data_IF_520716547523
#
_entry.id   IF_520716547523
#
_cell.length_a   1.000
_cell.length_b   1.000
_cell.length_c   1.000
_cell.angle_alpha   90.00
_cell.angle_beta   90.00
_cell.angle_gamma   90.00
#
_symmetry.space_group_name_H-M   'P 1'
#
loop_
_entity.id
_entity.type
_entity.pdbx_description
1 polymer ?
#
# COMPACT_ATOMS: atom_id res chain seq x y z
N UNK A 1 -28.20 -70.33 -3.13
CA UNK A 1 -29.10 -69.36 -2.56
C UNK A 1 -29.11 -68.26 -3.38
N UNK A 2 -30.47 -68.44 -4.19
CA UNK A 2 -31.74 -68.72 -4.16
C UNK A 2 -31.99 -67.11 -3.96
N UNK A 3 -33.10 -66.29 -4.85
CA UNK A 3 -33.72 -65.26 -4.56
C UNK A 3 -33.56 -63.82 -4.87
N UNK A 4 -33.94 -63.39 -5.61
CA UNK A 4 -34.05 -61.79 -6.02
C UNK A 4 -35.33 -61.10 -5.53
N UNK A 5 -35.71 -60.08 -5.61
CA UNK A 5 -35.65 -58.85 -5.02
C UNK A 5 -37.33 -58.30 -5.11
N UNK A 6 -37.52 -56.83 -4.19
CA UNK A 6 -38.85 -56.41 -3.98
C UNK A 6 -38.58 -54.62 -3.76
N UNK A 7 -38.91 -53.60 -4.47
CA UNK A 7 -40.03 -53.75 -5.63
C UNK A 7 -40.86 -52.39 -4.75
N UNK A 8 -40.89 -51.05 -5.04
CA UNK A 8 -41.84 -49.77 -5.23
C UNK A 8 -42.81 -49.24 -4.27
N UNK A 9 -42.80 -48.37 -3.53
CA UNK A 9 -43.95 -47.63 -4.10
C UNK A 9 -43.28 -45.80 -3.50
N UNK A 10 -43.77 -45.00 -4.11
CA UNK A 10 -45.21 -44.71 -5.61
C UNK A 10 -45.41 -43.05 -5.04
N UNK A 11 -44.79 -42.16 -6.49
CA UNK A 11 -45.91 -41.28 -6.26
C UNK A 11 -46.09 -40.26 -5.39
N UNK A 12 -45.35 -38.37 -5.90
CA UNK A 12 -46.05 -37.77 -7.05
C UNK A 12 -47.31 -37.04 -6.53
N UNK A 13 -47.39 -36.06 -5.81
CA UNK A 13 -48.20 -34.75 -5.57
C UNK A 13 -47.64 -33.31 -5.73
N UNK A 14 -47.22 -32.76 -6.76
CA UNK A 14 -48.68 -31.37 -6.84
C UNK A 14 -48.96 -30.55 -6.31
N UNK A 15 -48.93 -28.93 -6.66
CA UNK A 15 -48.83 -28.56 -7.52
C UNK A 15 -48.62 -27.05 -7.00
N UNK A 16 -48.64 -26.02 -7.85
CA UNK A 16 -48.93 -24.72 -7.98
C UNK A 16 -49.43 -24.06 -6.89
N UNK A 17 -48.60 -22.98 -6.82
CA UNK A 17 -48.96 -21.25 -6.53
C UNK A 17 -48.49 -20.38 -7.31
N UNK A 18 -48.82 -19.53 -8.43
CA UNK A 18 -48.27 -18.48 -8.94
C UNK A 18 -48.80 -17.08 -8.05
N UNK A 19 -48.35 -16.04 -8.39
CA UNK A 19 -48.16 -14.58 -8.45
C UNK A 19 -48.35 -13.88 -7.32
N UNK A 20 -46.99 -13.53 -7.44
CA UNK A 20 -47.26 -12.18 -6.56
C UNK A 20 -45.94 -11.13 -7.37
N UNK A 21 -46.15 -10.76 -8.78
CA UNK A 21 -44.73 -9.69 -8.96
C UNK A 21 -46.05 -8.29 -8.60
N UNK A 22 -46.27 -7.38 -7.29
CA UNK A 22 -46.61 -6.67 -7.02
C UNK A 22 -44.99 -5.44 -7.20
N UNK A 23 -45.57 -4.35 -8.24
CA UNK A 23 -44.74 -3.28 -8.32
C UNK A 23 -45.12 -2.05 -7.29
N UNK A 24 -43.70 -1.79 -6.41
CA UNK A 24 -44.26 -0.40 -5.53
C UNK A 24 -44.22 1.06 -6.44
N UNK A 25 -45.13 0.74 -7.11
CA UNK A 25 -45.50 2.35 -7.21
C UNK A 25 -46.34 2.98 -6.62
N UNK A 26 -45.57 4.20 -5.60
CA UNK A 26 -46.76 5.08 -4.71
C UNK A 26 -45.76 4.86 -3.42
N UNK A 27 -44.59 5.04 -3.20
CA UNK A 27 -44.14 5.01 -1.45
C UNK A 27 -44.04 6.35 -0.93
N UNK A 28 -44.21 6.50 0.14
CA UNK A 28 -44.14 8.18 0.45
C UNK A 28 -42.46 8.34 0.64
N UNK A 29 -41.65 7.46 0.28
CA UNK A 29 -40.14 8.10 0.33
C UNK A 29 -39.16 8.07 -0.99
N UNK A 30 -40.21 7.65 -2.23
CA UNK A 30 -39.89 8.32 -3.55
C UNK A 30 -40.21 9.71 -3.68
N UNK A 31 -41.36 10.16 -3.35
CA UNK A 31 -41.68 11.80 -3.48
C UNK A 31 -40.45 12.49 -3.10
N UNK A 32 -40.16 11.55 -1.87
CA UNK A 32 -39.07 12.92 -1.13
C UNK A 32 -37.84 13.02 -1.53
N UNK A 33 -36.95 12.29 -2.16
CA UNK A 33 -35.56 12.51 -3.11
C UNK A 33 -36.19 12.93 -4.33
N UNK A 34 -37.45 12.84 -5.02
CA UNK A 34 -37.56 13.91 -6.17
C UNK A 34 -37.56 15.75 -5.59
N UNK A 35 -37.98 15.42 -4.57
CA UNK A 35 -38.13 17.19 -4.57
C UNK A 35 -36.63 18.05 -3.89
N UNK A 36 -35.82 16.59 -3.47
CA UNK A 36 -34.28 16.89 -3.54
C UNK A 36 -33.59 17.27 -4.39
N UNK A 37 -33.92 17.17 -5.77
CA UNK A 37 -32.88 16.70 -7.23
C UNK A 37 -33.69 18.27 -7.93
N UNK A 38 -34.63 18.96 -7.40
CA UNK A 38 -34.79 20.29 -8.20
C UNK A 38 -33.61 21.12 -8.56
N UNK A 39 -33.32 20.99 -9.26
CA UNK A 39 -32.01 22.24 -9.98
C UNK A 39 -32.31 23.37 -9.55
N UNK A 40 -31.13 23.66 -8.79
CA UNK A 40 -30.87 25.43 -8.10
C UNK A 40 -31.07 26.36 -9.34
N UNK A 41 -32.57 27.29 -8.94
CA UNK A 41 -33.30 27.96 -9.89
C UNK A 41 -32.26 29.51 -10.33
N UNK A 42 -30.97 29.63 -9.45
CA UNK A 42 -30.10 30.30 -9.84
C UNK A 42 -29.22 30.55 -9.92
N UNK A 43 -29.20 28.77 -11.49
CA UNK A 43 -28.31 28.60 -12.27
C UNK A 43 -28.79 28.61 -13.92
N UNK A 44 -30.26 29.74 -14.09
CA UNK A 44 -30.52 29.65 -14.94
C UNK A 44 -31.26 31.03 -14.81
N UNK A 45 -29.98 31.87 -14.83
CA UNK A 45 -30.15 33.22 -14.56
C UNK A 45 -28.92 34.18 -14.96
N UNK A 46 -27.97 33.31 -15.51
CA UNK A 46 -26.40 33.66 -15.51
C UNK A 46 -26.38 33.42 -17.47
N UNK A 47 -27.38 33.27 -18.07
CA UNK A 47 -27.16 33.27 -19.65
C UNK A 47 -28.17 34.02 -20.09
N UNK A 48 -28.49 35.19 -19.96
CA UNK A 48 -28.47 36.86 -21.14
C UNK A 48 -28.46 37.98 -20.41
N UNK A 49 -26.94 38.21 -20.65
CA UNK A 49 -26.98 39.17 -20.98
C UNK A 49 -25.42 39.70 -21.38
N UNK A 50 -25.04 40.28 -22.56
CA UNK A 50 -24.75 40.84 -23.47
C UNK A 50 -24.17 40.48 -24.97
N UNK A 51 -24.76 41.03 -25.75
CA UNK A 51 -24.27 41.62 -27.49
C UNK A 51 -25.31 42.60 -27.73
N UNK A 52 -24.83 43.73 -27.79
CA UNK A 52 -25.35 44.76 -28.79
C UNK A 52 -24.40 45.98 -28.70
N UNK A 53 -23.68 46.23 -29.63
CA UNK A 53 -23.09 47.43 -30.56
C UNK A 53 -23.26 48.73 -30.21
N UNK A 54 -23.28 49.83 -30.31
CA UNK A 54 -23.29 51.08 -31.01
C UNK A 54 -21.80 51.75 -30.92
N UNK A 55 -21.36 52.22 -32.45
CA UNK A 55 -20.81 53.28 -32.52
C UNK A 55 -19.32 53.60 -32.66
N UNK A 56 -18.65 54.29 -33.12
CA UNK A 56 -17.14 55.31 -33.40
C UNK A 56 -17.49 56.84 -33.61
N UNK A 57 -16.53 57.91 -33.98
CA UNK A 57 -15.43 58.13 -33.96
C UNK A 57 -14.77 59.50 -33.09
N UNK A 58 -13.30 59.69 -33.04
CA UNK A 58 -12.79 60.93 -33.18
C UNK A 58 -11.59 61.03 -32.17
N UNK A 59 -10.87 61.48 -32.65
CA UNK A 59 -9.97 62.61 -32.70
C UNK A 59 -8.41 62.60 -31.13
N UNK A 60 -7.48 62.53 -31.74
CA UNK A 60 -6.11 62.95 -30.68
C UNK A 60 -5.35 64.14 -29.83
N UNK A 61 -4.90 64.68 -28.81
CA UNK A 61 -3.39 63.94 -28.96
C UNK A 61 -2.35 63.75 -27.81
N UNK A 62 -1.20 63.89 -27.48
CA UNK A 62 -0.12 64.16 -26.80
C UNK A 62 -0.18 63.98 -25.02
N UNK A 63 0.99 63.37 -25.00
CA UNK A 63 2.06 63.65 -24.19
C UNK A 63 2.82 62.61 -24.16
N UNK A 64 4.24 62.47 -24.91
CA UNK A 64 5.28 62.02 -24.27
C UNK A 64 6.83 62.92 -23.68
N UNK A 65 7.38 62.23 -23.38
CA UNK A 65 8.48 61.86 -23.79
C UNK A 65 9.74 60.55 -23.53
N UNK A 66 10.37 60.28 -24.32
CA UNK A 66 11.61 58.87 -23.89
C UNK A 66 12.45 59.33 -23.74
N UNK A 67 13.26 58.77 -23.21
CA UNK A 67 14.76 58.34 -22.79
C UNK A 67 15.03 56.98 -23.18
N UNK A 68 15.43 55.68 -23.85
CA UNK A 68 17.00 56.10 -24.59
C UNK A 68 17.66 54.61 -23.48
N UNK A 69 17.80 54.04 -24.29
CA UNK A 69 19.00 52.60 -24.35
C UNK A 69 19.12 51.71 -25.48
N UNK A 70 19.64 52.10 -26.11
CA UNK A 70 21.02 51.71 -27.16
C UNK A 70 21.06 49.73 -27.09
N UNK A 71 21.54 49.66 -28.25
CA UNK A 71 21.44 48.49 -29.10
C UNK A 71 23.23 47.71 -28.68
N UNK A 72 23.20 46.50 -28.20
CA UNK A 72 24.29 45.58 -28.49
C UNK A 72 24.15 44.49 -28.74
N UNK A 73 25.37 44.12 -29.52
CA UNK A 73 25.29 43.09 -30.91
C UNK A 73 25.66 41.49 -30.03
N UNK A 74 25.50 40.51 -30.66
CA UNK A 74 25.39 38.86 -30.51
C UNK A 74 26.86 38.88 -29.78
N UNK A 75 27.46 38.16 -29.18
CA UNK A 75 28.58 37.37 -28.77
C UNK A 75 28.67 36.05 -28.50
N UNK A 76 29.14 34.88 -29.60
CA UNK A 76 28.64 33.49 -29.23
C UNK A 76 29.97 33.13 -28.29
N UNK A 77 29.53 32.97 -27.37
CA UNK A 77 30.71 31.80 -26.67
C UNK A 77 30.20 30.45 -26.51
N UNK A 78 30.94 29.68 -27.25
CA UNK A 78 30.75 28.61 -26.90
C UNK A 78 30.63 27.81 -25.58
N UNK A 79 29.90 27.41 -24.74
CA UNK A 79 29.80 26.31 -23.66
C UNK A 79 29.85 24.71 -23.89
N UNK A 80 31.10 24.05 -23.86
CA UNK A 80 31.18 22.60 -23.75
C UNK A 80 30.12 22.17 -22.65
N UNK A 81 29.48 21.59 -23.44
CA UNK A 81 28.68 20.34 -22.85
C UNK A 81 29.60 19.98 -21.87
N UNK A 82 29.56 19.45 -20.77
CA UNK A 82 29.35 18.49 -19.85
C UNK A 82 28.85 17.79 -19.89
N UNK A 83 29.30 16.10 -20.27
CA UNK A 83 28.47 15.02 -20.70
C UNK A 83 28.23 14.80 -18.62
N UNK A 84 27.18 14.68 -17.87
CA UNK A 84 26.90 14.30 -17.15
C UNK A 84 26.85 12.84 -17.37
N UNK A 85 28.09 12.15 -16.37
CA UNK A 85 28.10 10.69 -16.28
C UNK A 85 26.72 10.24 -15.86
N UNK A 86 26.89 9.11 -16.21
CA UNK A 86 25.53 8.44 -15.39
C UNK A 86 25.89 7.98 -13.76
N UNK A 87 25.15 8.81 -13.00
CA UNK A 87 25.04 8.87 -11.59
C UNK A 87 25.36 7.21 -10.84
N UNK A 88 26.19 6.98 -10.91
CA UNK A 88 26.51 5.52 -10.67
C UNK A 88 25.30 5.18 -9.40
N UNK A 89 24.91 3.73 -9.58
CA UNK A 89 23.84 3.27 -8.48
C UNK A 89 24.74 3.37 -7.08
N UNK A 90 23.99 3.58 -6.01
CA UNK A 90 24.72 3.48 -4.77
C UNK A 90 25.41 2.11 -4.64
N UNK A 91 26.04 1.87 -4.20
CA UNK A 91 26.73 0.30 -4.16
C UNK A 91 25.98 -0.99 -2.95
N UNK A 92 25.39 -2.20 -3.80
CA UNK A 92 24.44 -2.68 -3.28
C UNK A 92 24.53 -2.93 -2.00
N UNK A 93 24.50 -2.43 -0.80
CA UNK A 93 24.81 -2.40 0.45
C UNK A 93 24.11 -3.58 0.65
N UNK A 94 24.60 -5.26 1.10
CA UNK A 94 23.82 -6.07 1.47
C UNK A 94 24.05 -6.24 3.15
N UNK A 95 22.92 -5.63 3.83
CA UNK A 95 22.82 -5.40 5.32
C UNK A 95 23.08 -7.05 6.31
N UNK A 96 24.27 -7.12 6.90
CA UNK A 96 24.44 -8.27 8.03
C UNK A 96 24.06 -7.65 9.24
N UNK A 97 23.65 -8.09 9.44
CA UNK A 97 22.92 -7.79 11.02
C UNK A 97 23.24 -9.06 11.67
N UNK A 98 24.37 -8.32 13.06
CA UNK A 98 24.92 -9.54 13.92
C UNK A 98 23.95 -9.70 15.65
N UNK A 99 22.77 -9.46 15.57
CA UNK A 99 22.15 -9.24 16.62
C UNK A 99 20.29 -9.91 16.33
N UNK A 100 20.26 -10.55 15.06
CA UNK A 100 19.59 -11.15 14.62
C UNK A 100 18.85 -12.30 15.76
N UNK A 101 19.83 -13.00 16.43
CA UNK A 101 19.45 -13.85 17.48
C UNK A 101 19.44 -13.64 18.84
N UNK A 102 18.74 -12.10 18.82
CA UNK A 102 17.87 -11.81 20.15
C UNK A 102 16.50 -11.53 19.68
N UNK A 103 16.07 -11.98 18.87
CA UNK A 103 14.73 -12.24 18.05
C UNK A 103 14.28 -13.43 19.02
N UNK A 104 12.54 -13.82 19.24
CA UNK A 104 12.43 -14.97 19.91
C UNK A 104 12.74 -16.06 18.87
N UNK A 105 13.39 -17.41 18.95
CA UNK A 105 13.71 -18.03 18.49
C UNK A 105 12.58 -18.95 17.25
N UNK A 106 11.93 -18.54 17.66
CA UNK A 106 10.64 -18.91 16.22
C UNK A 106 10.78 -17.72 15.44
N UNK A 107 10.87 -16.45 15.22
CA UNK A 107 11.02 -15.72 14.38
C UNK A 107 12.10 -15.22 13.33
N UNK A 108 13.41 -15.98 14.11
CA UNK A 108 14.46 -15.50 13.66
C UNK A 108 14.97 -15.53 11.83
N UNK A 109 14.28 -17.28 11.45
CA UNK A 109 13.98 -17.30 9.94
C UNK A 109 13.42 -16.73 9.26
N UNK A 110 12.44 -16.01 9.68
CA UNK A 110 11.97 -15.19 9.37
C UNK A 110 12.58 -13.59 8.81
N UNK A 111 13.15 -13.19 9.85
CA UNK A 111 14.26 -12.14 9.82
C UNK A 111 15.34 -12.40 8.42
N UNK A 112 15.92 -13.54 9.03
CA UNK A 112 16.98 -14.04 8.15
C UNK A 112 16.74 -13.97 6.25
N UNK A 113 15.37 -14.51 5.84
CA UNK A 113 15.27 -14.53 4.81
C UNK A 113 14.65 -13.49 4.43
N UNK A 114 14.25 -12.25 5.09
CA UNK A 114 13.94 -10.76 4.49
C UNK A 114 15.49 -10.24 4.73
N UNK A 115 16.57 -10.49 5.34
CA UNK A 115 17.96 -9.85 5.18
C UNK A 115 18.19 -10.14 3.95
N UNK A 116 18.14 -11.37 3.82
CA UNK A 116 19.22 -11.79 2.49
C UNK A 116 18.35 -11.73 1.03
N UNK A 117 16.69 -11.57 1.23
CA UNK A 117 16.67 -10.47 0.61
C UNK A 117 16.93 -8.95 -0.10
N UNK A 118 17.78 -8.95 1.04
CA UNK A 118 17.98 -6.93 0.94
C UNK A 118 17.04 -5.87 0.96
N UNK A 119 15.99 -5.97 1.92
CA UNK A 119 14.67 -5.75 1.89
C UNK A 119 14.43 -4.85 3.11
N UNK A 120 14.92 -4.99 4.59
CA UNK A 120 15.27 -4.76 5.63
C UNK A 120 16.34 -3.32 5.65
N UNK A 121 16.32 -2.22 5.13
CA UNK A 121 17.21 -1.72 4.64
C UNK A 121 17.03 -0.93 6.40
N UNK A 122 17.85 -0.71 7.36
CA UNK A 122 17.57 0.69 8.22
C UNK A 122 18.33 1.34 7.78
N UNK A 123 17.61 2.42 8.02
CA UNK A 123 17.94 3.84 7.95
C UNK A 123 18.65 4.89 9.13
N UNK A 124 19.35 4.96 9.49
CA UNK A 124 19.88 6.07 10.58
C UNK A 124 18.98 7.62 10.49
N UNK A 125 17.68 7.87 11.02
CA UNK A 125 17.02 9.11 11.13
C UNK A 125 17.56 9.47 12.31
N UNK A 126 18.31 10.49 12.63
CA UNK A 126 19.07 10.97 13.71
C UNK A 126 17.95 11.19 14.27
N UNK A 127 17.07 10.34 14.99
CA UNK A 127 16.42 10.56 16.35
C UNK A 127 17.03 11.56 17.26
N UNK A 128 16.46 12.54 17.62
CA UNK A 128 17.26 13.87 18.78
C UNK A 128 17.94 13.35 19.94
N UNK A 129 18.11 11.70 20.14
CA UNK A 129 18.42 10.83 21.17
C UNK A 129 20.07 10.83 21.17
N UNK A 130 20.48 11.16 20.45
CA UNK A 130 22.16 11.31 20.37
C UNK A 130 22.83 9.89 20.83
N UNK A 131 21.83 8.94 20.23
CA UNK A 131 22.22 7.49 20.24
C UNK A 131 22.89 7.28 19.42
N UNK A 132 24.37 6.77 19.23
CA UNK A 132 25.25 6.24 18.47
C UNK A 132 24.74 4.79 17.97
N UNK A 133 24.02 3.99 16.88
CA UNK A 133 23.52 2.71 16.56
C UNK A 133 24.66 2.30 15.81
N UNK A 134 25.22 0.85 16.16
CA UNK A 134 25.99 0.11 15.36
C UNK A 134 25.19 -0.13 13.85
N UNK A 135 25.74 0.35 12.74
CA UNK A 135 24.93 -0.01 11.47
C UNK A 135 24.81 -1.22 11.21
N UNK A 136 25.47 -2.12 11.95
CA UNK A 136 24.93 -3.68 11.86
C UNK A 136 24.09 -4.49 12.80
N UNK A 137 23.70 -3.53 13.87
CA UNK A 137 22.48 -4.15 14.92
C UNK A 137 20.70 -3.92 14.13
N UNK A 138 20.26 -4.94 14.19
CA UNK A 138 19.32 -4.79 13.60
C UNK A 138 17.84 -4.14 14.52
N UNK A 139 18.13 -4.35 15.85
CA UNK A 139 17.72 -4.42 17.36
C UNK A 139 16.27 -4.69 17.10
N UNK A 140 16.28 -6.36 16.98
CA UNK A 140 15.21 -6.97 16.77
C UNK A 140 14.03 -6.61 17.82
N UNK A 141 13.98 -6.21 18.78
CA UNK A 141 13.06 -6.27 20.00
C UNK A 141 12.94 -4.84 20.30
N UNK A 142 13.64 -3.78 18.92
CA UNK A 142 13.42 -2.41 19.30
C UNK A 142 11.79 -2.04 18.49
N UNK A 143 11.00 -1.31 19.17
CA UNK A 143 9.36 -0.78 19.06
C UNK A 143 9.89 -0.38 17.50
N UNK A 144 9.16 -0.87 15.93
CA UNK A 144 9.13 0.03 14.83
C UNK A 144 8.55 1.26 14.70
N UNK A 145 9.20 2.36 13.97
CA UNK A 145 8.31 3.25 13.61
C UNK A 145 7.64 3.42 12.60
N UNK A 146 6.62 4.17 12.42
CA UNK A 146 5.66 4.33 11.44
C UNK A 146 6.57 4.49 10.09
N UNK A 147 7.25 5.02 9.75
CA UNK A 147 8.14 5.80 8.89
C UNK A 147 9.42 4.32 8.09
N UNK A 148 9.40 3.59 9.31
CA UNK A 148 10.47 2.62 9.15
C UNK A 148 9.64 1.48 8.31
N UNK A 149 8.34 1.16 8.89
CA UNK A 149 7.47 -0.35 8.42
C UNK A 149 7.18 0.43 7.06
N UNK A 150 6.80 1.55 6.91
CA UNK A 150 6.06 2.21 5.40
C UNK A 150 7.51 2.26 4.41
N UNK A 151 8.52 2.19 4.76
CA UNK A 151 9.60 1.78 3.93
C UNK A 151 9.76 0.46 3.35
N UNK A 152 9.64 -0.46 4.59
CA UNK A 152 9.77 -2.15 4.65
C UNK A 152 8.54 -2.38 3.52
N UNK A 153 7.07 -1.95 3.80
CA UNK A 153 5.90 -2.08 3.54
C UNK A 153 6.28 -2.32 2.23
N UNK A 154 6.53 -0.88 1.86
CA UNK A 154 6.84 -0.41 0.39
C UNK A 154 7.85 -1.54 -0.63
N UNK A 155 8.88 -1.39 -0.28
CA UNK A 155 10.35 -2.27 -0.25
C UNK A 155 9.99 -3.86 -0.63
N UNK A 156 9.38 -4.42 0.51
CA UNK A 156 9.37 -5.90 0.20
C UNK A 156 7.82 -6.57 -0.69
N UNK A 157 6.83 -5.46 -0.58
CA UNK A 157 6.25 -5.53 -1.82
C UNK A 157 6.52 -6.09 -3.06
N UNK A 158 7.29 -4.91 -3.44
CA UNK A 158 7.92 -4.61 -4.82
C UNK A 158 8.65 -5.05 -4.87
N UNK A 159 9.55 -5.65 -4.09
CA UNK A 159 10.66 -6.89 -4.45
C UNK A 159 9.75 -8.63 -4.55
N UNK A 160 8.64 -8.83 -3.38
CA UNK A 160 7.98 -10.04 -3.98
C UNK A 160 7.38 -10.18 -5.35
N UNK A 161 6.95 -8.91 -6.18
CA UNK A 161 5.89 -8.41 -7.08
C UNK A 161 7.40 -8.16 -8.00
N UNK A 162 8.50 -8.53 -8.46
CA UNK A 162 9.33 -8.10 -9.24
C UNK A 162 9.14 -7.92 -10.87
N UNK A 163 8.36 -8.82 -10.78
CA UNK A 163 8.24 -8.88 -12.52
C UNK A 163 6.70 -8.95 -12.42
N UNK A 164 5.72 -8.78 -11.41
CA UNK A 164 4.11 -8.78 -11.25
C UNK A 164 3.99 -7.09 -11.09
N UNK A 165 3.82 -6.23 -12.05
CA UNK A 165 3.75 -4.51 -12.19
C UNK A 165 2.43 -4.40 -11.84
N UNK A 166 1.54 -5.42 -11.86
CA UNK A 166 0.09 -5.10 -11.83
C UNK A 166 -0.13 -5.26 -9.81
N UNK A 167 0.82 -5.56 -9.52
CA UNK A 167 1.06 -5.73 -7.85
C UNK A 167 2.14 -5.06 -6.94
N UNK A 168 2.93 -4.55 -7.88
CA UNK A 168 3.83 -3.01 -7.21
C UNK A 168 2.94 -2.13 -6.98
N UNK A 169 3.36 -1.65 -5.85
CA UNK A 169 2.91 -0.16 -5.62
C UNK A 169 4.15 0.66 -5.68
N UNK A 170 3.53 1.73 -6.64
CA UNK A 170 4.46 3.06 -7.40
C UNK A 170 5.22 3.96 -5.67
N UNK A 171 6.29 4.02 -5.94
CA UNK A 171 6.74 5.20 -5.14
C UNK A 171 6.27 6.51 -5.63
N UNK A 172 6.19 7.56 -4.70
CA UNK A 172 5.79 8.98 -5.21
C UNK A 172 7.49 9.52 -5.67
N UNK A 173 6.95 10.25 -7.00
CA UNK A 173 8.14 11.45 -7.06
C UNK A 173 8.48 12.37 -6.88
N UNK A 174 9.10 13.20 -6.67
CA UNK A 174 9.48 14.14 -5.81
C UNK A 174 8.57 15.79 -6.17
N UNK A 175 7.68 15.50 -7.77
CA UNK A 175 6.96 16.34 -8.40
C UNK A 175 5.68 16.40 -7.62
N UNK A 176 5.63 15.70 -6.55
CA UNK A 176 3.44 14.61 -6.16
C UNK A 176 3.58 16.27 -5.33
N UNK A 177 2.69 16.48 -5.06
CA UNK A 177 1.95 17.59 -3.92
C UNK A 177 2.19 16.24 -2.26
N UNK A 178 2.67 16.81 -1.71
CA UNK A 178 2.54 15.88 -0.39
C UNK A 178 0.92 15.60 0.41
N UNK A 179 0.59 14.53 0.89
CA UNK A 179 -0.54 14.13 1.16
C UNK A 179 -0.71 14.63 2.61
N UNK A 180 0.89 14.31 3.51
CA UNK A 180 0.86 14.98 4.88
C UNK A 180 1.60 16.28 5.24
N UNK A 181 1.05 17.17 6.15
CA UNK A 181 1.82 17.76 6.77
C UNK A 181 3.09 18.38 6.96
N UNK A 182 3.32 16.99 7.66
CA UNK A 182 4.64 16.22 8.12
C UNK A 182 5.55 15.37 7.68
N UNK A 183 5.35 15.02 5.95
CA UNK A 183 6.33 14.16 5.36
C UNK A 183 6.03 15.42 4.03
N UNK A 184 7.12 16.54 4.04
CA UNK A 184 7.56 17.09 2.66
C UNK A 184 8.50 16.06 1.42
N UNK A 185 8.71 16.21 0.39
CA UNK A 185 9.59 16.13 -0.17
C UNK A 185 11.05 15.82 -0.17
N UNK A 186 11.64 16.35 0.82
CA UNK A 186 13.14 16.44 1.17
C UNK A 186 13.22 15.10 2.04
N UNK A 187 11.73 14.67 2.63
CA UNK A 187 12.14 13.17 3.65
C UNK A 187 12.80 12.37 2.76
N UNK A 188 13.84 11.66 3.48
CA UNK A 188 13.83 10.19 2.53
C UNK A 188 13.57 9.14 2.39
N UNK A 189 11.88 9.27 3.27
CA UNK A 189 10.90 8.12 3.36
C UNK A 189 9.96 8.91 2.73
N UNK A 190 9.60 10.35 2.01
CA UNK A 190 8.86 10.42 1.53
C UNK A 190 8.07 9.95 0.33
N UNK A 191 9.17 8.94 -1.13
CA UNK A 191 8.43 8.20 -1.95
C UNK A 191 7.95 7.00 -1.31
N UNK A 192 8.08 6.63 0.17
CA UNK A 192 7.44 5.51 0.08
C UNK A 192 6.15 5.65 1.26
N UNK A 193 6.52 6.98 1.79
CA UNK A 193 4.89 7.38 2.81
C UNK A 193 3.60 7.97 1.53
N UNK A 194 4.28 8.39 0.92
CA UNK A 194 3.39 8.95 0.17
C UNK A 194 2.85 8.35 -1.45
N UNK A 195 3.48 6.86 -2.16
CA UNK A 195 3.75 6.49 -2.56
C UNK A 195 1.97 5.04 -1.90
N UNK A 196 2.57 4.78 -1.23
CA UNK A 196 1.81 4.25 0.14
C UNK A 196 0.24 4.66 0.34
N UNK A 197 -0.08 6.61 0.53
CA UNK A 197 -1.11 6.84 0.96
C UNK A 197 -2.16 7.17 -0.38
N UNK A 198 -0.83 7.41 -1.38
CA UNK A 198 -1.36 7.66 -3.16
C UNK A 198 -2.31 6.21 -3.50
N UNK A 199 -1.89 5.00 -3.37
CA UNK A 199 -2.16 4.04 -3.31
C UNK A 199 -3.43 3.11 -1.86
N UNK A 200 -3.81 4.31 -1.31
CA UNK A 200 -4.87 4.24 -0.51
C UNK A 200 -4.71 3.11 0.51
N UNK A 201 -3.43 2.56 0.50
CA UNK A 201 -3.06 1.12 1.48
C UNK A 201 -2.57 2.19 3.19
N UNK A 202 -2.32 3.06 3.58
CA UNK A 202 -2.36 4.27 4.43
C UNK A 202 -3.28 4.90 4.58
N UNK A 203 -4.06 5.14 5.75
CA UNK A 203 -4.97 6.28 6.12
C UNK A 203 -4.36 7.29 5.67
N UNK A 204 -5.09 8.08 4.94
CA UNK A 204 -4.66 9.70 4.38
C UNK A 204 -6.17 10.28 3.90
N UNK A 205 -5.92 11.54 3.85
CA UNK A 205 -7.27 12.53 3.63
C UNK A 205 -7.76 11.60 2.28
N UNK A 206 -7.08 10.69 1.39
CA UNK A 206 -7.30 10.75 -0.13
C UNK A 206 -8.28 9.41 0.09
N UNK A 207 -8.10 8.95 1.09
CA UNK A 207 -9.38 7.47 1.62
C UNK A 207 -10.15 7.85 2.41
N UNK A 208 -10.39 8.84 2.24
CA UNK A 208 -11.70 9.60 3.37
C UNK A 208 -11.31 9.24 5.09
N UNK A 209 -9.71 9.18 5.36
CA UNK A 209 -9.41 9.35 6.50
C UNK A 209 -9.30 11.27 6.58
N UNK A 210 -10.22 12.01 6.86
CA UNK A 210 -10.33 13.76 6.78
C UNK A 210 -9.52 13.73 7.78
N UNK A 211 -9.75 13.42 8.63
CA UNK A 211 -8.95 13.58 10.26
C UNK A 211 -7.05 13.12 9.81
N UNK A 212 -6.70 12.32 9.42
CA UNK A 212 -5.28 11.84 8.99
C UNK A 212 -4.40 12.58 8.31
N UNK A 213 -4.29 14.02 8.67
CA UNK A 213 -3.75 15.05 7.98
C UNK A 213 -2.21 15.05 8.17
N UNK A 214 -1.79 14.25 9.58
CA UNK A 214 -0.50 13.99 9.70
C UNK A 214 -0.03 12.62 9.27
N UNK A 215 0.82 12.39 8.71
CA UNK A 215 1.48 10.75 9.01
C UNK A 215 2.36 10.51 10.48
N UNK A 216 2.68 11.24 11.34
CA UNK A 216 3.01 11.16 12.33
C UNK A 216 4.35 9.80 12.21
N UNK A 217 5.48 10.49 11.63
CA UNK A 217 6.53 9.07 10.51
C UNK A 217 7.43 9.00 12.17
N UNK A 218 7.79 9.53 13.18
CA UNK A 218 8.83 8.81 14.61
C UNK A 218 7.51 8.13 15.59
N UNK A 219 6.61 8.34 15.67
CA UNK A 219 5.70 7.48 16.06
C UNK A 219 5.24 5.92 15.78
N UNK A 220 5.48 5.28 17.47
CA UNK A 220 5.44 4.07 17.27
C UNK A 220 4.24 3.24 16.64
N UNK A 221 4.66 2.06 15.57
CA UNK A 221 3.74 1.67 14.66
C UNK A 221 2.97 0.59 15.81
N UNK A 222 1.34 0.69 15.72
CA UNK A 222 0.56 0.16 16.21
C UNK A 222 0.34 -1.42 15.73
N UNK A 223 -0.37 -2.42 16.71
CA UNK A 223 -0.63 -3.81 16.31
C UNK A 223 -1.73 -3.59 14.92
N UNK A 224 -2.45 -2.65 15.28
CA UNK A 224 -3.80 -2.03 14.36
C UNK A 224 -3.57 -1.75 12.99
N UNK A 225 -2.33 -0.60 13.27
CA UNK A 225 -1.90 0.29 12.11
C UNK A 225 -1.22 -1.13 10.97
N UNK A 226 -0.08 -1.75 11.56
CA UNK A 226 0.19 -2.95 11.35
C UNK A 226 -0.82 -3.74 10.71
N UNK A 227 -1.77 -4.68 11.00
CA UNK A 227 -2.64 -5.24 10.46
C UNK A 227 -3.11 -4.17 9.41
N UNK A 228 -3.56 -3.35 9.09
CA UNK A 228 -4.52 -2.49 8.90
C UNK A 228 -3.72 -1.78 6.97
N UNK A 229 -2.57 -1.96 7.34
CA UNK A 229 -1.21 -1.81 6.56
C UNK A 229 -1.30 -2.75 5.31
N UNK A 230 -0.95 -3.59 6.12
CA UNK A 230 -0.64 -4.94 5.58
C UNK A 230 -1.87 -5.86 4.71
N UNK A 231 -2.71 -6.09 5.40
CA UNK A 231 -3.58 -6.97 4.59
C UNK A 231 -4.14 -6.72 3.52
N UNK A 232 -4.17 -5.34 3.20
CA UNK A 232 -4.76 -4.90 1.49
C UNK A 232 -3.88 -5.46 0.23
N UNK A 233 -2.70 -5.57 0.89
CA UNK A 233 -1.96 -6.73 -0.16
C UNK A 233 -1.43 -7.54 0.14
N UNK A 234 -2.46 -8.50 0.77
CA UNK A 234 -2.40 -9.99 1.04
C UNK A 234 -3.87 -10.03 0.11
N UNK A 235 -4.98 -9.27 0.63
CA UNK A 235 -5.79 -9.99 -0.17
C UNK A 235 -5.97 -9.23 -1.73
N UNK A 236 -5.72 -7.98 -2.10
CA UNK A 236 -5.82 -7.58 -3.12
C UNK A 236 -7.23 -7.36 -3.63
N UNK A 237 -7.98 -7.39 -2.38
CA UNK A 237 -9.45 -7.06 -2.47
C UNK A 237 -9.92 -6.01 -1.74
N UNK A 238 -11.17 -5.42 -1.43
CA UNK A 238 -11.99 -4.19 -0.56
C UNK A 238 -12.12 -5.36 0.40
N UNK A 239 -12.08 -4.89 1.16
CA UNK A 239 -11.99 -5.55 2.63
C UNK A 239 -13.52 -5.72 3.10
N UNK A 240 -13.88 -6.80 4.12
CA UNK A 240 -15.48 -7.06 4.24
C UNK A 240 -15.36 -6.11 5.04
N UNK A 241 -17.07 -5.80 5.40
CA UNK A 241 -17.61 -5.06 6.71
C UNK A 241 -17.12 -6.12 7.39
N UNK A 242 -16.88 -5.43 9.03
CA UNK A 242 -16.68 -6.18 10.14
C UNK A 242 -17.17 -5.05 10.87
N UNK A 243 -17.40 -5.78 11.97
CA UNK A 243 -17.67 -5.86 13.52
C UNK A 243 -16.78 -6.11 14.75
N UNK A 244 -16.99 -5.51 15.87
CA UNK A 244 -16.44 -6.20 17.24
C UNK A 244 -16.61 -7.27 17.56
N UNK A 245 -17.92 -7.78 17.48
CA UNK A 245 -18.71 -8.92 17.48
C UNK A 245 -18.09 -10.07 16.57
N UNK A 246 -17.93 -9.73 15.26
CA UNK A 246 -17.67 -10.78 14.04
C UNK A 246 -15.98 -10.71 14.35
N UNK A 247 -15.62 -9.96 14.84
CA UNK A 247 -13.81 -10.18 15.42
C UNK A 247 -13.69 -10.87 16.33
N UNK A 248 -14.68 -10.56 17.76
CA UNK A 248 -14.63 -11.00 18.83
C UNK A 248 -15.06 -13.14 18.48
N UNK A 249 -15.91 -13.46 17.61
CA UNK A 249 -16.39 -14.69 17.40
C UNK A 249 -14.91 -14.84 16.31
N UNK A 250 -14.34 -14.78 15.71
CA UNK A 250 -13.21 -14.99 14.41
C UNK A 250 -12.07 -15.63 15.04
N UNK A 251 -12.21 -14.76 16.11
CA UNK A 251 -10.29 -14.56 17.13
C UNK A 251 -10.05 -14.90 18.18
N UNK A 252 -11.45 -14.78 18.80
CA UNK A 252 -11.52 -15.38 20.55
C UNK A 252 -10.66 -13.52 21.32
N UNK A 253 -10.75 -12.61 20.45
CA UNK A 253 -10.38 -11.63 21.52
C UNK A 253 -10.99 -10.73 22.27
N UNK A 254 -10.71 -10.67 23.39
CA UNK A 254 -11.30 -10.13 24.31
C UNK A 254 -11.64 -8.52 24.36
N UNK A 255 -10.49 -8.10 23.83
CA UNK A 255 -10.45 -6.47 23.74
C UNK A 255 -10.56 -5.87 21.95
N UNK A 256 -11.61 -6.52 21.82
CA UNK A 256 -12.21 -6.50 19.85
C UNK A 256 -13.04 -5.15 20.03
N UNK A 257 -13.42 -4.83 21.16
CA UNK A 257 -14.01 -3.46 21.09
C UNK A 257 -13.23 -2.62 21.07
N UNK A 258 -12.02 -2.29 21.60
CA UNK A 258 -11.04 -1.36 21.32
C UNK A 258 -10.72 -1.34 19.74
N UNK A 259 -10.75 -1.62 18.85
CA UNK A 259 -10.10 -1.80 17.72
C UNK A 259 -11.22 -1.26 16.81
N UNK A 260 -10.40 -0.06 16.10
CA UNK A 260 -10.93 1.26 15.65
C UNK A 260 -11.93 0.56 13.99
N UNK A 261 -12.75 1.42 13.85
CA UNK A 261 -13.51 0.61 12.31
C UNK A 261 -12.92 -0.04 11.06
N UNK A 262 -11.75 1.19 11.05
CA UNK A 262 -11.03 0.44 9.75
C UNK A 262 -10.37 -0.89 10.06
N UNK A 263 -9.64 -0.98 11.12
CA UNK A 263 -8.57 -1.57 11.34
C UNK A 263 -9.56 -3.14 11.60
N UNK A 264 -10.87 -3.04 12.08
CA UNK A 264 -11.52 -4.56 12.65
C UNK A 264 -12.08 -4.85 11.44
N UNK A 265 -12.11 -4.36 9.91
CA UNK A 265 -11.50 -4.66 8.68
C UNK A 265 -10.35 -5.97 8.25
N UNK A 266 -9.84 -4.86 8.65
CA UNK A 266 -8.48 -5.59 8.31
C UNK A 266 -8.43 -7.00 9.12
N UNK A 267 -8.27 -6.92 10.35
CA UNK A 267 -8.32 -7.98 11.51
C UNK A 267 -9.14 -8.71 11.19
N UNK A 268 -10.64 -8.57 10.60
CA UNK A 268 -11.27 -9.91 10.10
C UNK A 268 -10.66 -10.70 9.03
N UNK A 269 -10.69 -9.71 7.55
CA UNK A 269 -10.01 -10.25 7.21
C UNK A 269 -8.76 -11.04 7.08
N UNK A 270 -7.63 -10.68 7.99
CA UNK A 270 -6.50 -11.41 8.29
C UNK A 270 -6.84 -12.90 8.88
N UNK A 271 -7.76 -13.31 9.76
CA UNK A 271 -8.47 -14.15 10.16
C UNK A 271 -8.88 -15.14 8.86
N UNK A 272 -9.42 -14.60 8.01
CA UNK A 272 -9.80 -15.38 6.64
C UNK A 272 -8.63 -16.26 6.15
N UNK A 273 -7.37 -15.50 6.10
CA UNK A 273 -6.58 -16.22 5.67
C UNK A 273 -5.96 -17.40 6.31
N UNK A 274 -6.56 -18.25 7.12
CA UNK A 274 -6.47 -18.80 8.16
C UNK A 274 -5.23 -19.42 8.49
N UNK A 275 -4.23 -19.96 8.78
CA UNK A 275 -3.28 -20.05 9.05
C UNK A 275 -1.89 -19.27 8.62
N UNK A 276 -2.09 -18.90 7.69
CA UNK A 276 -0.89 -18.16 6.71
C UNK A 276 -1.25 -16.60 7.04
N UNK A 277 -2.58 -16.47 8.68
CA UNK A 277 -2.61 -15.15 9.33
C UNK A 277 -1.90 -14.34 9.53
N UNK A 278 -1.51 -13.06 9.39
CA UNK A 278 -0.40 -12.07 9.58
C UNK A 278 0.06 -12.36 11.29
N UNK A 279 -1.56 -11.99 12.18
CA UNK A 279 -1.41 -12.44 13.41
C UNK A 279 -1.07 -13.41 14.04
N UNK A 280 -1.39 -14.56 13.95
CA UNK A 280 -0.83 -15.86 13.87
C UNK A 280 0.17 -15.90 13.79
N UNK A 281 1.18 -15.45 13.02
CA UNK A 281 2.84 -15.86 12.11
C UNK A 281 3.34 -14.51 13.10
N UNK A 282 3.36 -13.27 13.43
CA UNK A 282 3.76 -12.45 14.33
C UNK A 282 3.51 -12.96 15.83
N UNK A 283 2.20 -13.04 16.43
CA UNK A 283 1.73 -12.95 18.15
C UNK A 283 1.97 -14.04 18.11
N UNK A 284 1.52 -15.12 17.48
CA UNK A 284 1.38 -16.47 18.10
C UNK A 284 0.15 -17.03 18.73
N UNK A 285 0.00 -17.45 20.09
CA UNK A 285 -1.72 -17.63 20.13
C UNK A 285 -1.81 -16.54 20.99
N UNK A 286 -2.75 -15.87 20.88
CA UNK A 286 -3.30 -14.80 21.99
C UNK A 286 -5.01 -14.35 21.74
N UNK A 287 -5.73 -14.10 23.06
CA UNK A 287 -6.90 -13.90 23.12
C UNK A 287 -6.86 -12.09 23.33
N UNK A 288 -5.74 -11.26 23.43
CA UNK A 288 -6.09 -9.77 23.81
C UNK A 288 -5.12 -9.23 22.45
N UNK A 289 -5.29 -8.49 21.43
CA UNK A 289 -4.46 -7.96 20.67
C UNK A 289 -4.08 -7.04 20.67
N UNK A 290 -4.39 -6.10 21.80
CA UNK A 290 -3.98 -5.07 22.25
C UNK A 290 -3.69 -3.77 20.80
N UNK A 291 -4.56 -3.44 20.68
CA UNK A 291 -4.62 -2.70 19.36
C UNK A 291 -3.87 -1.64 18.87
N UNK A 292 -3.21 -1.07 20.11
CA UNK A 292 -2.78 0.22 20.55
C UNK A 292 -1.29 0.11 21.13
N UNK A 293 -0.94 -1.27 21.01
CA UNK A 293 0.68 -1.74 21.61
C UNK A 293 1.59 -1.60 20.61
N UNK A 294 2.56 -0.82 20.63
CA UNK A 294 3.85 -1.06 19.63
C UNK A 294 4.56 -1.98 19.18
N UNK A 295 4.58 -2.21 17.84
CA UNK A 295 5.48 -3.73 17.43
C UNK A 295 6.90 -3.48 16.91
N UNK A 296 6.93 -4.85 17.43
CA UNK A 296 8.51 -4.98 17.43
C UNK A 296 9.11 -5.46 16.23
N UNK A 297 10.66 -4.89 15.67
CA UNK A 297 11.03 -5.10 14.43
C UNK A 297 11.24 -6.41 13.76
N UNK A 298 11.00 -7.64 14.73
CA UNK A 298 11.15 -8.61 14.13
C UNK A 298 9.39 -9.31 14.22
N UNK A 299 8.56 -8.99 15.00
CA UNK A 299 7.14 -8.63 14.60
C UNK A 299 6.15 -8.31 13.30
N UNK A 300 7.29 -6.83 12.78
CA UNK A 300 7.06 -6.13 11.30
C UNK A 300 7.56 -7.08 10.77
N UNK A 301 8.77 -7.82 10.81
CA UNK A 301 9.57 -8.40 9.59
C UNK A 301 8.81 -9.54 9.34
N UNK A 302 7.96 -10.26 10.02
CA UNK A 302 7.46 -11.41 9.69
C UNK A 302 6.26 -11.28 9.68
N UNK A 303 5.63 -10.50 9.67
CA UNK A 303 4.38 -9.93 9.27
C UNK A 303 4.56 -10.29 7.50
N UNK A 304 5.67 -9.17 7.09
CA UNK A 304 5.87 -9.13 5.35
C UNK A 304 6.65 -10.12 5.47
N UNK A 305 7.04 -11.17 5.48
CA UNK A 305 7.63 -12.37 5.22
C UNK A 305 6.77 -12.90 4.11
N UNK A 306 5.23 -13.13 4.18
CA UNK A 306 4.44 -13.57 3.14
C UNK A 306 3.72 -12.56 2.76
N UNK A 307 3.54 -12.59 1.41
CA UNK A 307 2.20 -11.63 0.53
C UNK A 307 1.14 -12.66 -0.01
N UNK A 308 -0.07 -12.33 -0.14
CA UNK A 308 -1.27 -12.91 -1.04
C UNK A 308 -1.85 -13.88 0.17
N UNK A 309 -2.67 -14.39 -0.57
CA UNK A 309 -4.13 -15.04 0.00
C UNK A 309 -3.56 -16.40 0.54
N UNK A 310 -4.68 -17.49 0.89
CA UNK A 310 -4.25 -18.64 1.05
C UNK A 310 -3.93 -19.55 -0.23
N UNK A 311 -4.60 -19.24 -1.25
CA UNK A 311 -4.43 -19.95 -2.16
C UNK A 311 -3.10 -19.57 -2.88
N UNK A 312 -2.90 -18.19 -3.14
CA UNK A 312 -2.02 -17.76 -4.35
C UNK A 312 -0.83 -16.88 -3.47
N UNK A 313 -0.32 -17.34 -2.54
CA UNK A 313 0.70 -16.29 -1.73
C UNK A 313 2.11 -16.64 -1.71
N UNK A 314 3.18 -15.97 -1.72
CA UNK A 314 4.52 -16.19 -1.91
C UNK A 314 5.20 -15.74 -0.79
N UNK A 315 6.01 -16.55 -0.21
CA UNK A 315 7.18 -16.25 0.87
C UNK A 315 8.51 -15.80 0.63
N UNK A 316 9.07 -15.37 1.60
CA UNK A 316 10.56 -14.85 0.90
C UNK A 316 11.41 -16.03 0.82
N UNK A 317 11.25 -17.27 1.32
CA UNK A 317 11.89 -18.32 1.57
C UNK A 317 11.42 -18.65 -0.41
N UNK A 318 10.14 -19.04 -0.58
CA UNK A 318 10.01 -19.05 -2.24
C UNK A 318 10.69 -18.21 -3.08
N UNK A 319 10.84 -17.02 -2.73
CA UNK A 319 11.53 -16.41 -3.60
C UNK A 319 13.36 -16.15 -3.41
N UNK A 320 14.11 -16.94 -2.53
CA UNK A 320 15.46 -17.06 -2.20
C UNK A 320 15.50 -18.40 -2.82
N UNK A 321 14.61 -19.31 -2.85
CA UNK A 321 14.44 -20.81 -3.41
C UNK A 321 14.42 -20.47 -5.26
N UNK A 322 13.60 -19.96 -6.00
CA UNK A 322 13.88 -19.13 -7.46
C UNK A 322 14.92 -18.43 -7.52
N UNK A 323 15.63 -17.81 -6.62
CA UNK A 323 16.95 -16.86 -7.51
C UNK A 323 18.44 -18.10 -7.10
N UNK A 324 18.63 -18.91 -6.10
CA UNK A 324 19.13 -20.06 -6.22
C UNK A 324 19.01 -20.99 -7.49
N UNK A 325 18.01 -21.36 -7.88
CA UNK A 325 17.31 -22.25 -8.84
C UNK A 325 17.64 -21.45 -10.30
N UNK A 326 17.76 -20.63 -10.34
CA UNK A 326 17.74 -19.83 -11.46
C UNK A 326 19.32 -19.33 -12.19
N UNK A 327 20.58 -19.32 -10.45
CA UNK A 327 21.98 -19.46 -10.53
C UNK A 327 22.69 -20.32 -11.23
N UNK A 328 22.00 -21.45 -10.82
CA UNK A 328 22.56 -22.87 -11.20
C UNK A 328 22.16 -23.10 -13.03
N UNK A 329 20.97 -23.09 -13.14
CA UNK A 329 21.06 -23.20 -14.65
C UNK A 329 21.68 -21.98 -15.73
N UNK A 330 22.09 -21.06 -15.10
CA UNK A 330 22.61 -20.24 -16.07
C UNK A 330 24.35 -20.80 -15.93
N UNK A 331 24.95 -21.51 -14.96
CA UNK A 331 26.03 -22.25 -15.02
C UNK A 331 26.12 -23.27 -15.91
N UNK A 332 25.27 -24.29 -15.80
CA UNK A 332 25.18 -25.30 -16.73
C UNK A 332 25.44 -24.59 -18.55
N UNK A 333 24.48 -23.64 -18.74
CA UNK A 333 24.31 -23.34 -20.44
C UNK A 333 26.05 -22.95 -20.61
N UNK A 334 26.81 -22.41 -20.03
CA UNK A 334 28.61 -21.90 -19.86
C UNK A 334 29.15 -23.35 -19.86
N UNK A 335 28.65 -24.53 -19.38
CA UNK A 335 29.71 -25.24 -19.76
C UNK A 335 29.79 -26.14 -21.15
N UNK A 336 28.42 -26.12 -21.87
CA UNK A 336 28.00 -26.41 -23.00
C UNK A 336 28.70 -26.25 -24.25
N UNK A 337 28.87 -25.32 -24.62
CA UNK A 337 29.28 -24.06 -25.23
C UNK A 337 31.24 -24.69 -25.47
N UNK A 338 31.57 -24.50 -24.93
CA UNK A 338 33.20 -25.21 -24.56
C UNK A 338 33.53 -25.93 -25.51
N UNK A 339 32.56 -26.81 -25.78
CA UNK A 339 33.10 -28.44 -26.51
C UNK A 339 32.70 -28.25 -28.11
N UNK A 340 32.11 -27.23 -28.55
CA UNK A 340 31.85 -27.05 -29.97
C UNK A 340 32.84 -26.59 -31.05
N UNK A 341 33.72 -26.03 -30.58
CA UNK A 341 34.59 -25.48 -31.44
C UNK A 341 36.42 -26.69 -31.49
N UNK A 342 36.30 -27.78 -32.31
CA UNK A 342 37.54 -28.45 -32.92
C UNK A 342 36.78 -29.13 -33.67
N UNK A 343 36.37 -29.31 -34.87
CA UNK A 343 36.68 -29.79 -36.11
C UNK A 343 37.09 -29.21 -37.23
#
# INVERSE_FOLDING_TARGET
MQYLPRQHFVTSLGFLLCLLLTSCEGSPWGTSLEKNLEPDPRLLEEETANDETTLAPNGPPSDAPVADAEEAEADQTSETTDAEEPVAAPPAFKPSYTDIGEAPEELQQYIEDLVNLNVLMLIDVKADDNVERDPNDFLPNQIITRREYARWLLAVNNRFYGDQRTKKIRPAVNSSQPVFQDVGTANIDFAAIQGLAEAGIIPSPLNGSSTAVTFRPNAPLTRKDLILWKVPLDTRAALPAATATAVTEAWGFQDAGKIEPAALKAVLADHNNGEFANIRRALGYTTLFQPDKGVTRAEAAVVLWRFGNATEGISAADLLEAEEGGTQNSEDTKTDESQEGVE
#
